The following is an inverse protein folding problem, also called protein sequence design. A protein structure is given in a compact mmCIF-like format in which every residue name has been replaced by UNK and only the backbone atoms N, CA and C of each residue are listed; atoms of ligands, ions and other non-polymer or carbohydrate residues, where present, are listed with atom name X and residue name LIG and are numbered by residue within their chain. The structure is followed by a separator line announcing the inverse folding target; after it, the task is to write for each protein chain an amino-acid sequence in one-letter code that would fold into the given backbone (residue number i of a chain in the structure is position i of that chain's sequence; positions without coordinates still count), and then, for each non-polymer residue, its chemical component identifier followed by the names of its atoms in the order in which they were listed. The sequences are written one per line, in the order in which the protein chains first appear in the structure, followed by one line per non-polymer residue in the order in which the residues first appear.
data_IF_430441985139
#
_entry.id   IF_430441985139
#
_cell.length_a   1.000
_cell.length_b   1.000
_cell.length_c   1.000
_cell.angle_alpha   90.00
_cell.angle_beta   90.00
_cell.angle_gamma   90.00
#
_symmetry.space_group_name_H-M   'P 1'
#
loop_
_entity.id
_entity.type
_entity.pdbx_description
1 polymer ?
#
# COMPACT_ATOMS: atom_id res chain seq x y z
N UNK A 1 10.33 -9.04 9.36
CA UNK A 1 9.11 -8.13 9.11
C UNK A 1 8.04 -9.06 8.96
N UNK A 2 6.59 -8.45 9.55
CA UNK A 2 5.29 -9.36 9.28
C UNK A 2 4.64 -8.38 8.36
N UNK A 3 3.90 -9.56 7.20
CA UNK A 3 4.08 -8.92 5.80
C UNK A 3 2.15 -9.10 5.93
N UNK A 4 1.63 -7.86 6.39
CA UNK A 4 0.33 -7.84 6.98
C UNK A 4 -0.56 -7.74 5.67
N UNK A 5 -0.14 -7.59 4.28
CA UNK A 5 -0.72 -7.46 2.73
C UNK A 5 -0.12 -7.76 1.90
N UNK A 6 -0.89 -8.98 0.89
CA UNK A 6 -0.11 -9.35 0.11
C UNK A 6 -0.83 -9.21 -1.57
N UNK A 7 -0.25 -8.78 -2.72
CA UNK A 7 -0.90 -8.86 -3.98
C UNK A 7 -2.05 -7.46 -3.85
N UNK A 8 -1.59 -6.50 -3.08
CA UNK A 8 -3.10 -5.73 -2.21
C UNK A 8 -3.16 -4.90 -3.46
N UNK A 9 -4.41 -4.70 -4.06
CA UNK A 9 -4.47 -3.84 -5.14
C UNK A 9 -5.76 -2.64 -4.96
N UNK A 10 -5.22 -1.21 -4.34
CA UNK A 10 -6.31 -0.33 -3.71
C UNK A 10 -7.61 -0.10 -4.54
N UNK A 11 -7.56 0.12 -5.93
CA UNK A 11 -8.57 0.23 -6.71
C UNK A 11 -9.50 -1.12 -6.40
N UNK A 12 -9.40 -2.06 -6.20
CA UNK A 12 -10.38 -3.16 -6.05
C UNK A 12 -10.98 -3.54 -4.71
N UNK A 13 -9.81 -2.90 -3.97
CA UNK A 13 -10.32 -3.10 -2.06
C UNK A 13 -10.98 -1.60 -2.20
N UNK A 14 -11.04 -0.69 -2.86
CA UNK A 14 -11.65 0.77 -2.79
C UNK A 14 -13.30 0.67 -3.28
N UNK A 15 -13.34 -0.50 -4.29
CA UNK A 15 -14.56 -0.54 -5.07
C UNK A 15 -14.48 0.24 -5.90
N UNK A 16 -13.36 0.78 -6.96
CA UNK A 16 -13.20 1.87 -7.80
C UNK A 16 -11.89 2.80 -7.78
N UNK A 17 -11.65 3.07 -8.52
CA UNK A 17 -10.39 4.07 -8.36
C UNK A 17 -10.88 5.28 -7.75
N UNK A 18 -9.64 6.57 -7.34
CA UNK A 18 -10.46 7.70 -6.60
C UNK A 18 -10.72 7.77 -5.26
N UNK A 19 -11.41 6.47 -5.25
CA UNK A 19 -12.30 6.07 -3.58
C UNK A 19 -11.26 5.77 -2.48
N UNK A 20 -11.14 6.68 -1.33
CA UNK A 20 -10.55 6.58 -0.05
C UNK A 20 -11.21 5.18 0.48
N UNK A 21 -9.94 4.71 1.32
CA UNK A 21 -10.07 3.05 2.12
C UNK A 21 -8.79 3.69 3.26
N UNK A 22 -9.26 3.16 3.89
CA UNK A 22 -8.15 3.25 5.57
C UNK A 22 -8.32 1.29 5.60
N UNK A 23 -7.18 0.97 5.84
CA UNK A 23 -6.68 -0.23 6.60
C UNK A 23 -5.85 0.30 7.38
N UNK A 24 -5.74 -0.12 8.73
CA UNK A 24 -5.24 -0.03 10.09
C UNK A 24 -5.06 -1.94 10.70
N UNK A 25 -3.91 -1.61 11.16
CA UNK A 25 -2.67 -2.83 11.73
C UNK A 25 -2.54 -2.71 13.16
N UNK A 26 -2.68 -3.60 14.01
CA UNK A 26 -1.82 -3.54 15.12
C UNK A 26 -1.03 -4.55 15.30
N UNK A 27 -0.17 -3.75 15.74
CA UNK A 27 1.72 -4.39 15.91
C UNK A 27 2.14 -4.28 17.25
N UNK A 28 3.13 -5.08 17.50
CA UNK A 28 3.66 -4.79 18.47
C UNK A 28 5.00 -4.23 18.67
N UNK A 29 5.35 -3.02 18.87
CA UNK A 29 6.74 -2.31 18.81
C UNK A 29 7.74 -2.92 20.20
N UNK A 30 8.50 -3.81 19.83
CA UNK A 30 9.54 -4.36 20.62
C UNK A 30 10.65 -3.81 20.41
N UNK A 31 10.99 -2.96 19.54
CA UNK A 31 12.30 -2.74 19.63
C UNK A 31 12.86 -1.19 19.36
N UNK A 32 11.55 -0.24 19.66
CA UNK A 32 11.69 1.27 20.20
C UNK A 32 11.53 1.86 18.31
N UNK A 33 11.70 0.77 17.44
CA UNK A 33 11.13 1.24 16.02
C UNK A 33 10.08 0.39 15.64
N UNK A 34 9.59 1.05 14.44
CA UNK A 34 8.36 0.49 13.66
C UNK A 34 9.14 0.73 11.96
N UNK A 35 9.10 -0.68 11.57
CA UNK A 35 9.33 -0.13 10.28
C UNK A 35 7.97 -0.70 9.40
N UNK A 36 8.11 0.24 8.53
CA UNK A 36 6.68 -0.07 7.06
C UNK A 36 7.64 -0.27 6.03
N UNK A 37 7.65 -1.47 5.65
CA UNK A 37 8.50 -1.97 4.21
C UNK A 37 7.16 -1.71 3.21
N UNK A 38 7.09 -1.00 2.21
CA UNK A 38 6.45 -1.10 1.15
C UNK A 38 7.03 -1.84 -0.11
N UNK A 39 6.40 -2.90 -0.42
CA UNK A 39 7.11 -3.56 -1.71
C UNK A 39 5.95 -3.80 -2.99
N UNK A 40 6.83 -2.80 -4.55
CA UNK A 40 5.85 -2.99 -6.08
C UNK A 40 7.03 -4.18 -6.32
N UNK A 41 5.98 -5.36 -6.54
CA UNK A 41 6.43 -6.54 -7.84
C UNK A 41 6.49 -6.29 -8.92
N UNK A 42 6.55 -4.53 -9.35
CA UNK A 42 6.83 -4.96 -10.76
C UNK A 42 5.51 -5.22 -11.64
N UNK A 43 3.84 -5.63 -10.99
CA UNK A 43 2.81 -5.43 -11.61
C UNK A 43 2.63 -4.41 -11.98
N UNK A 44 2.25 -3.63 -13.02
CA UNK A 44 2.03 -2.29 -14.15
C UNK A 44 3.09 -1.83 -15.33
N UNK A 45 2.13 -2.00 -16.57
CA UNK A 45 2.80 -1.17 -17.52
C UNK A 45 3.15 0.19 -17.12
N UNK A 46 4.38 0.06 -18.15
CA UNK A 46 5.41 1.85 -17.64
C UNK A 46 4.07 2.31 -18.80
N UNK A 47 3.66 2.20 -19.67
CA UNK A 47 2.78 2.73 -20.99
C UNK A 47 1.31 2.27 -20.96
N UNK A 48 0.05 3.08 -21.22
CA UNK A 48 -1.25 2.69 -21.65
C UNK A 48 -1.79 3.33 -22.63
N UNK A 49 -2.01 2.44 -23.70
CA UNK A 49 -0.69 3.31 -25.03
C UNK A 49 0.34 3.65 -24.62
N UNK A 50 0.25 4.65 -23.88
CA UNK A 50 1.44 5.76 -23.84
C UNK A 50 1.88 5.92 -22.52
N UNK A 51 1.49 6.50 -21.41
CA UNK A 51 2.44 6.32 -19.88
C UNK A 51 1.97 5.72 -18.90
N UNK A 52 1.71 5.15 -17.76
CA UNK A 52 1.66 3.77 -17.33
C UNK A 52 0.97 3.99 -16.79
N UNK A 53 0.66 2.36 -16.09
CA UNK A 53 0.12 2.18 -14.46
C UNK A 53 1.00 2.95 -13.25
N UNK A 54 1.33 3.71 -12.26
CA UNK A 54 2.44 4.57 -12.02
C UNK A 54 1.88 3.39 -10.58
N UNK A 55 2.88 3.24 -9.62
CA UNK A 55 3.61 2.29 -8.38
C UNK A 55 2.20 2.88 -7.68
N UNK A 56 2.01 2.18 -6.62
CA UNK A 56 1.02 2.26 -5.75
C UNK A 56 1.20 3.75 -4.63
N UNK A 57 0.24 4.31 -5.13
CA UNK A 57 -0.03 5.89 -4.39
C UNK A 57 -0.31 5.45 -3.04
N UNK A 58 0.18 5.95 -2.28
CA UNK A 58 0.08 5.48 -0.63
C UNK A 58 0.11 7.25 -0.11
N UNK A 59 -1.10 7.72 0.25
CA UNK A 59 -1.15 9.22 0.37
C UNK A 59 -0.81 9.64 2.07
N UNK A 60 -0.96 8.53 2.58
CA UNK A 60 -0.87 8.71 4.28
C UNK A 60 -0.33 7.61 4.98
N UNK A 61 0.80 7.78 6.34
CA UNK A 61 0.72 6.54 6.95
C UNK A 61 -0.15 7.16 8.34
N UNK A 62 -0.65 6.57 9.40
CA UNK A 62 -0.61 7.07 10.88
C UNK A 62 -0.34 6.41 11.65
N UNK A 63 0.35 6.28 12.86
CA UNK A 63 0.49 5.59 13.62
C UNK A 63 0.30 6.18 15.11
N UNK A 64 -0.78 5.66 15.92
CA UNK A 64 -1.29 5.56 17.15
C UNK A 64 -0.97 4.90 18.43
N UNK A 65 -0.38 5.22 19.48
CA UNK A 65 -0.11 3.95 20.58
C UNK A 65 -1.06 3.44 21.04
#
# INVERSE_FOLDING_TARGET
NEKVLENFNIAREAGGPGKKIIKSFNVNVTKNTLEVSLYWAGKGTIVIPTRGVYGPLISAISVTP
#
